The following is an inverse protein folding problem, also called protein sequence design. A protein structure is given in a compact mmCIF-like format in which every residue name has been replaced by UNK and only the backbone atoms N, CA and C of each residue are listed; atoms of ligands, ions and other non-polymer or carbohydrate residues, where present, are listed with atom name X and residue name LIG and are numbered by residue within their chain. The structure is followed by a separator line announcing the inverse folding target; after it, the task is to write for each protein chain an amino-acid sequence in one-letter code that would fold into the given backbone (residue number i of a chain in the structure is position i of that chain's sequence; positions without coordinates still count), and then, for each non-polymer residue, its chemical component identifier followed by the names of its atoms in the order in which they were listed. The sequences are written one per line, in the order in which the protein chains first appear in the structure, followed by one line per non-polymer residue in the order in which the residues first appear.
data_IF_907654703261
#
_entry.id   IF_907654703261
#
_cell.length_a   1.000
_cell.length_b   1.000
_cell.length_c   1.000
_cell.angle_alpha   90.00
_cell.angle_beta   90.00
_cell.angle_gamma   90.00
#
_symmetry.space_group_name_H-M   'P 1'
#
loop_
_entity.id
_entity.type
_entity.pdbx_description
1 polymer ?
#
# COMPACT_ATOMS: atom_id res chain seq x y z
N UNK A 1 4.24 -88.79 -8.57
CA UNK A 1 3.24 -87.91 -7.66
C UNK A 1 3.25 -86.92 -8.44
N UNK A 2 2.14 -86.97 -8.78
CA UNK A 2 1.53 -85.40 -9.21
C UNK A 2 1.38 -84.40 -8.14
N UNK A 3 1.06 -83.33 -8.50
CA UNK A 3 -0.49 -82.54 -8.57
C UNK A 3 0.30 -80.92 -9.24
N UNK A 4 -0.61 -80.62 -10.15
CA UNK A 4 -0.69 -79.72 -10.67
C UNK A 4 -1.74 -78.85 -10.25
N UNK A 5 -1.68 -77.58 -9.92
CA UNK A 5 -2.94 -76.54 -9.83
C UNK A 5 -2.59 -74.89 -10.23
N UNK A 6 -3.46 -74.71 -11.52
CA UNK A 6 -3.59 -73.63 -12.28
C UNK A 6 -4.79 -72.31 -11.35
N UNK A 7 -4.39 -71.45 -11.16
CA UNK A 7 -5.69 -70.32 -10.94
C UNK A 7 -4.52 -68.86 -11.27
N UNK A 8 -4.44 -68.00 -12.51
CA UNK A 8 -5.88 -67.42 -13.56
C UNK A 8 -6.62 -66.53 -12.16
N UNK A 9 -6.51 -65.48 -12.01
CA UNK A 9 -7.24 -64.64 -12.03
C UNK A 9 -7.33 -63.28 -12.67
N UNK A 10 -8.60 -62.89 -13.23
CA UNK A 10 -8.70 -62.20 -14.25
C UNK A 10 -8.64 -60.80 -13.82
N UNK A 11 -7.89 -60.06 -15.13
CA UNK A 11 -7.92 -58.30 -15.56
C UNK A 11 -9.19 -57.87 -15.90
N UNK A 12 -9.96 -57.01 -14.84
CA UNK A 12 -10.71 -56.41 -15.33
C UNK A 12 -10.44 -54.84 -15.47
N UNK A 13 -10.19 -54.76 -17.11
CA UNK A 13 -10.28 -53.60 -17.57
C UNK A 13 -11.38 -52.69 -17.69
N UNK A 14 -11.70 -51.69 -16.50
CA UNK A 14 -12.70 -50.43 -16.46
C UNK A 14 -12.29 -49.40 -17.25
N UNK A 15 -12.77 -49.15 -18.24
CA UNK A 15 -12.78 -47.78 -19.54
C UNK A 15 -13.89 -47.06 -19.22
N UNK A 16 -13.46 -45.91 -18.02
CA UNK A 16 -14.11 -44.98 -18.48
C UNK A 16 -14.18 -44.18 -19.48
N UNK A 17 -15.08 -43.95 -19.80
CA UNK A 17 -15.41 -42.77 -21.17
C UNK A 17 -15.79 -41.72 -20.19
N UNK A 18 -15.15 -40.43 -20.46
CA UNK A 18 -15.06 -39.39 -19.66
C UNK A 18 -15.40 -38.42 -21.01
N UNK A 19 -16.78 -38.36 -21.05
CA UNK A 19 -17.47 -37.48 -22.06
C UNK A 19 -16.66 -36.10 -21.18
N UNK A 20 -16.40 -35.38 -21.90
CA UNK A 20 -16.20 -33.57 -21.46
C UNK A 20 -17.07 -33.17 -21.28
N UNK A 21 -18.00 -32.79 -20.01
CA UNK A 21 -19.29 -31.87 -20.25
C UNK A 21 -18.45 -30.19 -20.54
N UNK A 22 -18.87 -30.14 -21.69
CA UNK A 22 -18.81 -28.34 -21.93
C UNK A 22 -19.63 -27.56 -21.42
N UNK A 23 -19.47 -27.02 -20.29
CA UNK A 23 -20.28 -26.38 -19.63
C UNK A 23 -20.29 -24.73 -20.80
N UNK A 24 -21.17 -24.63 -21.75
CA UNK A 24 -21.69 -23.35 -22.82
C UNK A 24 -22.17 -22.34 -21.37
N UNK A 25 -21.59 -21.76 -20.73
CA UNK A 25 -22.77 -20.58 -20.08
C UNK A 25 -22.36 -19.47 -20.89
N UNK A 26 -24.04 -19.39 -21.94
CA UNK A 26 -23.96 -18.39 -22.72
C UNK A 26 -25.06 -17.59 -21.37
N UNK A 27 -24.01 -16.52 -20.96
CA UNK A 27 -24.61 -15.20 -20.14
C UNK A 27 -25.38 -14.08 -21.08
N UNK A 28 -26.56 -14.71 -21.01
CA UNK A 28 -27.46 -13.04 -21.30
C UNK A 28 -27.31 -11.95 -20.37
N UNK A 29 -27.03 -10.96 -20.58
CA UNK A 29 -27.27 -9.83 -19.73
C UNK A 29 -27.11 -9.32 -18.52
N UNK A 30 -27.42 -10.65 -17.44
CA UNK A 30 -27.40 -10.18 -15.88
C UNK A 30 -26.04 -10.07 -15.38
N UNK A 31 -25.58 -8.96 -14.52
CA UNK A 31 -24.80 -8.07 -14.10
C UNK A 31 -23.94 -9.63 -13.28
N UNK A 32 -23.02 -9.80 -13.39
CA UNK A 32 -22.74 -11.45 -12.99
C UNK A 32 -22.66 -11.10 -11.35
N UNK A 33 -22.93 -12.07 -10.74
CA UNK A 33 -22.96 -12.46 -9.55
C UNK A 33 -21.62 -11.84 -9.23
N UNK A 34 -21.38 -11.52 -7.95
CA UNK A 34 -19.93 -11.04 -7.04
C UNK A 34 -19.07 -12.67 -6.91
N UNK A 35 -18.11 -12.82 -7.01
CA UNK A 35 -17.33 -14.29 -6.48
C UNK A 35 -17.36 -14.02 -4.85
N UNK A 36 -17.86 -14.69 -3.67
CA UNK A 36 -17.34 -14.83 -2.38
C UNK A 36 -16.09 -15.14 -2.52
N UNK A 37 -15.10 -14.22 -1.70
CA UNK A 37 -13.51 -14.64 -1.39
C UNK A 37 -13.83 -15.65 -0.03
N UNK A 38 -13.49 -16.86 -0.30
CA UNK A 38 -13.17 -18.17 0.75
C UNK A 38 -12.20 -18.32 1.07
N UNK A 39 -11.70 -18.54 1.94
CA UNK A 39 -10.29 -18.58 2.46
C UNK A 39 -10.35 -19.96 3.20
N UNK A 40 -9.71 -21.11 2.91
CA UNK A 40 -9.75 -22.10 3.60
C UNK A 40 -9.52 -22.18 5.16
N UNK A 41 -9.67 -23.14 5.81
CA UNK A 41 -9.65 -23.15 7.27
C UNK A 41 -8.24 -22.79 7.76
N UNK A 42 -7.89 -21.90 8.54
CA UNK A 42 -6.50 -21.37 9.41
C UNK A 42 -5.57 -20.70 8.45
N UNK A 43 -6.14 -20.45 6.68
CA UNK A 43 -5.26 -19.02 6.28
C UNK A 43 -6.11 -17.88 5.98
N UNK A 44 -5.38 -16.97 5.77
CA UNK A 44 -5.74 -15.45 5.50
C UNK A 44 -5.70 -15.17 3.89
N UNK A 45 -5.16 -16.26 3.07
CA UNK A 45 -5.02 -16.22 2.00
C UNK A 45 -5.70 -17.21 0.82
N UNK A 46 -6.24 -16.29 -0.33
CA UNK A 46 -6.94 -16.61 -1.41
C UNK A 46 -6.44 -16.39 -2.96
N UNK A 47 -6.20 -17.55 -3.54
CA UNK A 47 -5.86 -17.14 -5.19
C UNK A 47 -6.81 -18.02 -5.96
N UNK A 48 -7.32 -17.01 -7.07
CA UNK A 48 -8.60 -16.70 -7.90
C UNK A 48 -7.56 -16.64 -9.36
N UNK A 49 -7.89 -17.47 -10.47
CA UNK A 49 -7.39 -17.58 -12.00
C UNK A 49 -8.61 -16.85 -12.62
N UNK A 50 -8.57 -15.83 -13.60
CA UNK A 50 -9.54 -15.55 -14.49
C UNK A 50 -9.30 -14.91 -15.47
N UNK A 51 -9.77 -14.14 -16.69
CA UNK A 51 -9.99 -13.32 -17.75
C UNK A 51 -10.89 -12.48 -17.80
N UNK A 52 -10.36 -11.86 -18.30
CA UNK A 52 -11.11 -10.14 -18.58
C UNK A 52 -10.90 -9.85 -20.11
N UNK A 53 -12.10 -9.43 -20.52
CA UNK A 53 -12.32 -8.99 -22.23
C UNK A 53 -13.26 -7.91 -22.42
N UNK A 54 -12.89 -7.04 -22.94
CA UNK A 54 -13.37 -5.83 -23.30
C UNK A 54 -13.45 -4.46 -21.97
N UNK A 55 -14.72 -4.23 -21.80
CA UNK A 55 -14.87 -3.34 -20.49
C UNK A 55 -15.20 -4.12 -19.64
N UNK A 56 -15.83 -5.62 -19.66
CA UNK A 56 -15.81 -6.52 -18.56
C UNK A 56 -15.90 -6.86 -17.54
N UNK A 57 -16.02 -6.33 -16.11
CA UNK A 57 -15.37 -6.51 -14.96
C UNK A 57 -15.83 -8.37 -14.18
N UNK A 58 -14.71 -8.32 -13.19
CA UNK A 58 -14.87 -9.44 -12.61
C UNK A 58 -15.07 -8.91 -10.90
N UNK A 59 -16.02 -9.24 -10.47
CA UNK A 59 -16.65 -8.68 -8.85
C UNK A 59 -15.92 -9.90 -7.97
N UNK A 60 -15.22 -9.51 -6.84
CA UNK A 60 -15.13 -10.53 -5.89
C UNK A 60 -15.40 -9.82 -4.44
N UNK A 61 -16.21 -10.56 -3.55
CA UNK A 61 -16.82 -9.97 -2.44
C UNK A 61 -15.78 -10.83 -1.38
N UNK A 62 -15.35 -9.83 -0.22
CA UNK A 62 -14.59 -10.04 0.79
C UNK A 62 -15.64 -9.58 2.11
N UNK A 63 -15.46 -10.44 2.91
CA UNK A 63 -15.97 -9.42 4.37
C UNK A 63 -14.43 -9.23 5.13
N UNK A 64 -14.76 -8.00 5.72
CA UNK A 64 -13.49 -7.76 6.81
C UNK A 64 -13.79 -6.56 7.68
N UNK A 65 -12.62 -6.81 8.56
CA UNK A 65 -12.98 -6.43 9.84
C UNK A 65 -12.11 -4.57 9.63
N UNK A 66 -12.29 -3.87 10.67
CA UNK A 66 -11.41 -2.61 10.81
C UNK A 66 -10.44 -2.79 11.32
N UNK A 67 -9.58 -2.02 10.68
CA UNK A 67 -7.71 -2.23 11.25
C UNK A 67 -7.01 -3.22 10.41
N UNK A 68 -8.20 -4.21 9.64
CA UNK A 68 -7.50 -5.58 9.06
C UNK A 68 -6.24 -5.10 8.04
N UNK A 69 -5.40 -5.44 7.31
CA UNK A 69 -4.46 -5.21 6.56
C UNK A 69 -5.06 -6.39 5.60
N UNK A 70 -5.47 -5.56 4.39
CA UNK A 70 -5.63 -6.23 2.85
C UNK A 70 -4.39 -6.18 2.03
N UNK A 71 -3.94 -7.07 1.47
CA UNK A 71 -3.14 -7.58 0.45
C UNK A 71 -3.55 -7.83 -0.94
N UNK A 72 -3.68 -7.64 -1.90
CA UNK A 72 -3.92 -7.89 -2.57
C UNK A 72 -2.62 -8.06 -3.95
N UNK A 73 -2.87 -9.02 -5.12
CA UNK A 73 -1.63 -8.78 -5.99
C UNK A 73 -2.08 -9.75 -7.29
N UNK A 74 -2.11 -8.65 -8.21
CA UNK A 74 -2.72 -9.23 -9.46
C UNK A 74 -1.24 -9.54 -10.40
N UNK A 75 -1.16 -10.86 -11.30
CA UNK A 75 -0.44 -11.29 -12.09
C UNK A 75 -1.33 -11.05 -13.22
N UNK A 76 -0.66 -10.68 -14.53
CA UNK A 76 -1.64 -10.68 -15.97
C UNK A 76 -0.47 -11.06 -17.09
N UNK A 77 -1.62 -11.35 -17.91
CA UNK A 77 -1.00 -12.20 -19.43
C UNK A 77 -1.71 -11.20 -20.99
N UNK A 78 -1.47 -10.35 -20.96
CA UNK A 78 -0.28 -9.73 -21.41
C UNK A 78 0.23 -8.62 -19.64
N UNK A 79 1.12 -8.65 -19.34
CA UNK A 79 1.40 -7.81 -18.36
C UNK A 79 0.88 -6.22 -18.28
N UNK A 80 0.57 -5.83 -16.88
CA UNK A 80 -0.33 -4.84 -17.09
C UNK A 80 -1.63 -4.21 -17.73
N UNK A 81 -2.02 -5.84 -18.05
CA UNK A 81 -3.21 -5.34 -19.25
C UNK A 81 -4.85 -5.48 -17.71
N UNK A 82 -4.33 -5.48 -17.10
CA UNK A 82 -5.40 -5.88 -16.06
C UNK A 82 -5.24 -5.15 -14.87
N UNK A 83 -6.13 -4.54 -13.73
CA UNK A 83 -5.77 -3.84 -12.65
C UNK A 83 -6.98 -4.07 -11.80
N UNK A 84 -6.83 -3.37 -10.33
CA UNK A 84 -7.65 -3.85 -9.57
C UNK A 84 -8.34 -2.81 -9.07
N UNK A 85 -9.48 -2.54 -8.51
CA UNK A 85 -10.26 -1.73 -7.61
C UNK A 85 -10.77 -1.95 -6.45
N UNK A 86 -10.81 -1.65 -5.32
CA UNK A 86 -11.18 -1.80 -3.83
C UNK A 86 -11.97 -0.95 -3.17
N UNK A 87 -13.64 -1.30 -3.38
CA UNK A 87 -14.42 -1.29 -2.64
C UNK A 87 -14.76 -0.77 -1.56
N UNK A 88 -15.44 -0.50 -0.24
CA UNK A 88 -15.51 -0.15 1.10
C UNK A 88 -16.61 -0.45 1.09
N UNK A 89 -17.44 -0.78 2.38
CA UNK A 89 -19.16 -1.13 2.37
C UNK A 89 -19.93 -0.06 1.87
N UNK A 90 -19.41 1.37 1.86
CA UNK A 90 -20.61 2.46 1.24
C UNK A 90 -19.94 2.87 -0.13
N UNK A 91 -19.39 1.51 -0.92
CA UNK A 91 -19.27 2.02 -2.18
C UNK A 91 -18.06 2.52 -2.90
N UNK A 92 -17.55 3.31 -1.69
CA UNK A 92 -16.40 4.04 -1.77
C UNK A 92 -15.22 3.44 -2.35
N UNK A 93 -14.66 3.92 -3.11
CA UNK A 93 -13.18 3.53 -3.57
C UNK A 93 -12.19 3.79 -2.37
N UNK A 94 -11.43 2.62 -2.20
CA UNK A 94 -10.51 2.48 -1.21
C UNK A 94 -9.15 3.22 -1.66
N UNK A 95 -8.19 4.37 -1.44
CA UNK A 95 -7.15 4.01 -1.92
C UNK A 95 -6.09 3.14 -1.63
N UNK A 96 -5.74 2.81 -2.78
CA UNK A 96 -4.47 1.71 -2.24
C UNK A 96 -3.25 2.21 -2.49
N UNK A 97 -2.38 1.38 -1.59
CA UNK A 97 -0.95 2.11 -1.60
C UNK A 97 -0.34 0.85 -2.29
N UNK A 98 0.30 0.71 -2.86
CA UNK A 98 1.68 -0.09 -3.72
C UNK A 98 2.54 -0.25 -2.49
N UNK A 99 2.65 -1.81 -2.52
CA UNK A 99 3.21 -2.58 -1.27
C UNK A 99 4.72 -2.55 -1.97
N UNK A 100 5.67 -1.97 -1.78
CA UNK A 100 7.19 -1.82 -1.74
C UNK A 100 7.35 -3.36 -0.51
N UNK A 101 7.30 -3.98 -1.00
CA UNK A 101 7.43 -5.31 -0.01
C UNK A 101 8.66 -5.57 0.39
N UNK A 102 9.79 -5.62 0.95
CA UNK A 102 10.81 -5.98 1.16
C UNK A 102 11.04 -7.50 0.80
N UNK A 103 12.19 -8.15 1.01
CA UNK A 103 12.33 -9.41 0.66
C UNK A 103 11.84 -10.41 1.48
N UNK A 104 11.64 -10.26 2.94
CA UNK A 104 11.31 -10.84 4.36
C UNK A 104 9.68 -10.49 4.19
N UNK A 105 9.03 -9.84 3.93
CA UNK A 105 7.66 -9.50 3.65
C UNK A 105 7.23 -10.44 2.70
N UNK A 106 7.32 -10.56 1.64
CA UNK A 106 7.13 -10.90 0.37
C UNK A 106 7.76 -13.22 0.75
N UNK A 107 8.47 -13.07 1.14
CA UNK A 107 9.08 -14.54 1.62
C UNK A 107 7.60 -15.19 2.58
N UNK A 108 7.47 -14.18 3.53
CA UNK A 108 6.50 -13.95 4.98
C UNK A 108 5.06 -14.61 3.73
N UNK A 109 4.81 -14.17 2.92
CA UNK A 109 3.29 -14.05 2.50
C UNK A 109 3.43 -14.86 1.66
N UNK A 110 4.22 -15.94 1.22
CA UNK A 110 4.93 -16.83 0.10
C UNK A 110 4.43 -16.02 -1.24
N UNK A 111 4.57 -15.08 -1.19
CA UNK A 111 4.91 -14.20 -2.49
C UNK A 111 6.26 -14.39 -3.29
N UNK A 112 6.17 -14.50 -4.70
CA UNK A 112 7.83 -14.13 -5.07
C UNK A 112 8.43 -13.28 -4.67
N UNK A 113 9.80 -13.49 -4.39
CA UNK A 113 10.51 -12.60 -3.08
C UNK A 113 11.03 -11.13 -3.98
N UNK A 114 11.07 -11.43 -5.17
CA UNK A 114 10.84 -9.81 -5.82
C UNK A 114 9.79 -8.95 -5.93
N UNK A 115 8.76 -8.96 -5.91
CA UNK A 115 7.92 -7.84 -6.23
C UNK A 115 7.53 -6.78 -5.24
N UNK A 116 8.67 -5.91 -6.13
CA UNK A 116 8.87 -4.15 -5.50
C UNK A 116 8.04 -3.28 -6.71
N UNK A 117 7.13 -2.53 -6.04
CA UNK A 117 6.51 -1.51 -6.92
C UNK A 117 7.61 -0.63 -7.58
N UNK A 118 8.79 -0.60 -7.31
CA UNK A 118 9.87 -0.03 -7.78
C UNK A 118 11.51 -0.37 -7.96
N UNK A 119 11.12 -1.28 -8.72
CA UNK A 119 12.74 -1.78 -9.67
C UNK A 119 13.43 -0.85 -11.11
N UNK A 120 14.41 -0.13 -10.89
CA UNK A 120 15.12 0.64 -11.78
C UNK A 120 14.43 -0.18 -12.95
N UNK A 121 14.65 -1.48 -12.92
CA UNK A 121 14.77 -2.36 -14.49
C UNK A 121 12.77 -2.61 -15.06
N UNK A 122 12.16 -1.48 -16.03
CA UNK A 122 11.18 -2.28 -16.05
C UNK A 122 10.33 -3.09 -16.43
N UNK A 123 11.88 -4.09 -17.67
CA UNK A 123 11.16 -5.05 -17.53
C UNK A 123 10.90 -6.02 -16.65
N UNK A 124 11.68 -6.21 -15.06
CA UNK A 124 11.29 -7.31 -14.88
C UNK A 124 9.93 -7.01 -13.77
N UNK A 125 9.65 -5.60 -13.55
CA UNK A 125 8.46 -5.71 -13.41
C UNK A 125 7.31 -6.57 -13.86
N UNK A 126 7.29 -6.34 -15.28
CA UNK A 126 6.35 -7.29 -15.98
C UNK A 126 6.20 -8.77 -15.94
N UNK A 127 7.19 -9.38 -15.23
CA UNK A 127 6.79 -10.55 -15.02
C UNK A 127 6.40 -10.91 -13.79
N UNK A 128 6.39 -9.87 -12.50
CA UNK A 128 6.05 -10.39 -11.01
C UNK A 128 4.80 -9.75 -10.78
N UNK A 129 3.89 -9.22 -11.59
CA UNK A 129 3.11 -8.56 -11.33
C UNK A 129 2.68 -7.53 -9.99
N UNK A 130 1.52 -7.00 -10.33
CA UNK A 130 1.64 -5.74 -8.90
C UNK A 130 0.76 -6.27 -7.62
N UNK A 131 1.29 -5.55 -6.57
CA UNK A 131 0.79 -5.49 -5.36
C UNK A 131 0.75 -4.89 -4.43
N UNK A 132 -0.77 -4.51 -4.02
CA UNK A 132 -1.34 -3.19 -2.66
C UNK A 132 -1.44 -3.86 -1.56
N UNK A 133 -1.06 -2.86 -0.72
CA UNK A 133 -1.98 -3.01 1.16
C UNK A 133 -2.68 -1.80 0.85
N UNK A 134 -3.93 -2.26 1.71
CA UNK A 134 -4.55 -1.52 2.16
C UNK A 134 -5.02 -1.85 3.84
N UNK A 135 -5.41 -0.64 4.72
CA UNK A 135 -5.82 -0.57 5.86
C UNK A 135 -6.99 -0.61 5.79
N UNK A 136 -8.02 -1.70 6.00
CA UNK A 136 -9.59 -1.96 5.94
C UNK A 136 -10.02 -0.49 7.41
N UNK A 137 -10.73 0.72 6.63
CA UNK A 137 -10.75 1.55 7.66
C UNK A 137 -12.61 1.28 8.54
N UNK A 138 -13.18 0.40 8.40
CA UNK A 138 -14.09 -0.29 8.38
C UNK A 138 -14.31 -1.65 8.65
N UNK A 139 -15.82 -2.22 9.50
CA UNK A 139 -15.71 -3.32 9.08
C UNK A 139 -16.67 -3.72 8.05
N UNK A 140 -16.98 -4.61 7.48
CA UNK A 140 -18.15 -5.30 6.62
C UNK A 140 -17.96 -5.58 5.02
N UNK A 141 -18.78 -5.88 3.93
CA UNK A 141 -18.30 -6.10 2.92
C UNK A 141 -17.40 -5.35 2.00
N UNK A 142 -16.62 -5.81 1.57
CA UNK A 142 -15.53 -5.46 0.14
C UNK A 142 -15.48 -5.79 -1.42
N UNK A 143 -16.02 -4.96 -1.98
CA UNK A 143 -16.02 -5.15 -3.66
C UNK A 143 -14.65 -4.91 -4.38
N UNK A 144 -14.45 -5.88 -4.42
CA UNK A 144 -12.60 -6.00 -5.17
C UNK A 144 -13.26 -6.28 -6.93
N UNK A 145 -13.08 -5.52 -7.70
CA UNK A 145 -13.37 -5.49 -9.32
C UNK A 145 -12.03 -5.68 -10.29
N UNK A 146 -11.69 -6.49 -10.75
CA UNK A 146 -10.75 -6.73 -11.80
C UNK A 146 -11.25 -6.60 -13.01
N UNK A 147 -10.12 -5.80 -13.71
CA UNK A 147 -10.41 -5.16 -14.88
C UNK A 147 -9.72 -4.56 -15.93
N UNK A 148 -10.03 -4.45 -17.33
CA UNK A 148 -9.26 -4.08 -17.97
C UNK A 148 -8.93 -2.09 -18.59
N UNK A 149 -8.50 -1.22 -18.26
CA UNK A 149 -8.30 -0.12 -18.81
C UNK A 149 -8.43 -0.18 -20.00
N UNK A 150 -9.22 1.45 -20.44
CA UNK A 150 -9.53 1.23 -21.56
C UNK A 150 -10.54 0.72 -22.48
N UNK A 151 -11.15 -0.51 -21.70
CA UNK A 151 -12.05 -1.40 -22.98
C UNK A 151 -11.33 -2.02 -23.79
N UNK A 152 -10.13 -2.48 -23.98
CA UNK A 152 -9.33 -2.22 -24.94
C UNK A 152 -9.83 -3.95 -25.73
N UNK A 153 -10.22 -4.29 -27.20
CA UNK A 153 -10.19 -5.75 -27.64
C UNK A 153 -9.40 -6.69 -27.41
N UNK A 154 -9.07 -7.73 -27.00
CA UNK A 154 -8.76 -8.58 -26.27
C UNK A 154 -8.97 -9.06 -25.17
N UNK A 155 -8.18 -10.60 -24.63
CA UNK A 155 -8.75 -10.64 -23.39
C UNK A 155 -7.42 -10.95 -22.69
N UNK A 156 -7.34 -10.21 -21.53
CA UNK A 156 -6.46 -10.62 -20.68
C UNK A 156 -6.75 -11.96 -19.70
N UNK A 157 -5.85 -12.85 -19.22
CA UNK A 157 -5.94 -14.10 -18.01
C UNK A 157 -5.51 -12.97 -16.76
N UNK A 158 -5.63 -13.45 -16.30
CA UNK A 158 -5.07 -13.48 -14.66
C UNK A 158 -4.91 -14.19 -13.25
N UNK A 159 -4.01 -13.85 -12.15
CA UNK A 159 -4.19 -14.72 -11.20
C UNK A 159 -4.17 -13.67 -9.93
N UNK A 160 -5.36 -13.33 -9.39
CA UNK A 160 -5.24 -12.59 -8.22
C UNK A 160 -4.76 -13.30 -6.96
N UNK A 161 -4.35 -12.76 -6.23
CA UNK A 161 -4.24 -13.57 -4.15
C UNK A 161 -4.46 -12.07 -3.88
N UNK A 162 -5.65 -12.84 -2.75
CA UNK A 162 -6.59 -11.85 -1.89
C UNK A 162 -5.49 -12.03 -0.54
N UNK A 163 -4.89 -11.40 0.31
CA UNK A 163 -4.41 -11.68 1.71
C UNK A 163 -5.51 -10.76 3.05
N UNK A 164 -6.17 -11.39 4.07
CA UNK A 164 -6.29 -10.43 4.79
C UNK A 164 -5.80 -10.86 6.07
N UNK A 165 -5.07 -9.79 6.84
CA UNK A 165 -4.85 -10.14 7.94
C UNK A 165 -5.12 -9.26 8.98
N UNK A 166 -4.84 -9.78 9.72
CA UNK A 166 -5.12 -8.53 11.30
C UNK A 166 -3.98 -7.93 11.16
N UNK A 167 -4.02 -6.62 11.05
CA UNK A 167 -2.78 -5.72 11.43
C UNK A 167 -2.26 -6.74 12.35
N UNK A 168 -1.47 -6.99 12.84
CA UNK A 168 -0.51 -7.65 14.17
C UNK A 168 -0.31 -6.44 14.91
N UNK A 169 -1.24 -6.29 16.09
CA UNK A 169 -0.98 -5.26 16.60
C UNK A 169 0.38 -4.73 16.86
N UNK A 170 1.03 -4.29 16.16
CA UNK A 170 2.39 -3.90 16.21
C UNK A 170 2.73 -3.90 17.40
N UNK A 171 3.58 -4.49 18.16
CA UNK A 171 3.12 -5.01 19.32
C UNK A 171 3.78 -3.57 20.22
N UNK A 172 3.16 -2.51 20.56
CA UNK A 172 3.19 -1.53 20.05
C UNK A 172 4.65 -1.03 21.24
N UNK A 173 5.42 -0.79 20.77
CA UNK A 173 6.76 -0.75 21.25
C UNK A 173 6.63 -0.18 22.14
N UNK A 174 6.41 -0.17 23.57
CA UNK A 174 5.68 0.07 24.24
C UNK A 174 5.24 1.50 24.66
N UNK A 175 4.69 2.38 23.46
CA UNK A 175 5.82 3.73 23.97
C UNK A 175 4.08 3.83 25.09
N UNK A 176 4.56 4.91 25.89
CA UNK A 176 4.14 4.87 27.37
C UNK A 176 2.76 5.88 26.35
N UNK A 177 1.83 5.75 27.40
CA UNK A 177 0.74 6.68 26.67
C UNK A 177 0.85 7.89 26.86
N UNK A 178 1.69 8.79 27.60
CA UNK A 178 2.18 10.15 28.26
C UNK A 178 3.09 10.57 26.83
N UNK A 179 4.05 9.27 26.65
CA UNK A 179 5.01 9.66 25.78
C UNK A 179 4.46 9.63 23.68
N UNK A 180 3.23 8.98 23.66
CA UNK A 180 2.19 9.19 22.82
C UNK A 180 1.33 10.49 22.72
N UNK A 181 1.09 10.95 23.34
CA UNK A 181 0.50 12.35 23.50
C UNK A 181 1.43 13.72 23.84
N UNK A 182 2.90 13.02 24.29
CA UNK A 182 3.73 14.26 23.55
C UNK A 182 4.33 14.49 22.43
N UNK A 183 4.45 13.03 21.78
CA UNK A 183 4.44 12.83 20.16
C UNK A 183 3.50 14.08 19.39
N UNK A 184 2.22 13.86 19.93
CA UNK A 184 0.85 14.10 18.95
C UNK A 184 0.97 15.61 19.32
N UNK A 185 1.57 16.11 20.35
CA UNK A 185 1.59 17.35 20.71
C UNK A 185 2.38 17.95 20.30
N UNK A 186 3.97 17.70 19.69
CA UNK A 186 4.81 18.30 18.94
C UNK A 186 4.43 18.31 17.51
N UNK A 187 3.53 17.07 17.08
CA UNK A 187 3.75 17.19 15.87
C UNK A 187 2.24 18.47 15.31
N UNK A 188 1.18 18.48 16.67
CA UNK A 188 0.19 19.68 16.66
C UNK A 188 1.21 21.07 16.56
N UNK A 189 2.00 21.48 17.40
CA UNK A 189 2.94 22.42 17.33
C UNK A 189 3.64 22.54 16.06
N UNK A 190 3.88 21.18 14.92
CA UNK A 190 4.71 21.67 13.93
C UNK A 190 3.69 22.05 12.83
N UNK A 191 2.69 21.77 12.69
CA UNK A 191 1.50 21.98 11.66
C UNK A 191 1.07 22.94 12.07
N UNK A 192 1.03 23.84 13.00
CA UNK A 192 0.76 25.39 13.62
C UNK A 192 1.48 25.95 13.41
N UNK A 193 3.21 26.10 13.38
CA UNK A 193 4.09 26.34 12.99
C UNK A 193 3.61 27.08 11.57
N UNK A 194 3.60 26.20 10.77
CA UNK A 194 3.53 25.78 9.21
C UNK A 194 2.55 26.43 9.13
N UNK A 195 1.17 26.88 9.43
CA UNK A 195 0.34 27.38 9.24
C UNK A 195 0.50 28.77 9.39
N UNK A 196 0.85 29.55 10.59
CA UNK A 196 1.60 30.66 10.96
C UNK A 196 2.40 31.59 10.41
N UNK A 197 3.20 30.35 9.82
CA UNK A 197 4.67 31.19 9.21
C UNK A 197 5.43 31.19 10.37
N UNK A 198 5.29 30.56 11.78
CA UNK A 198 6.11 31.17 12.47
C UNK A 198 7.19 29.89 12.78
N UNK A 199 8.56 31.23 12.25
CA UNK A 199 9.86 30.75 12.16
C UNK A 199 10.54 29.92 13.11
N UNK A 200 10.38 30.40 14.40
CA UNK A 200 10.88 30.20 15.75
C UNK A 200 10.12 28.48 16.21
N UNK A 201 8.72 28.79 16.37
CA UNK A 201 7.97 27.88 16.66
C UNK A 201 8.71 26.49 15.31
N UNK A 202 8.59 26.89 14.32
CA UNK A 202 9.47 25.60 13.45
C UNK A 202 10.80 25.48 13.89
N UNK A 203 11.42 26.23 13.68
CA UNK A 203 13.19 26.24 14.37
C UNK A 203 12.77 24.93 15.83
N UNK A 204 12.17 25.34 16.45
CA UNK A 204 11.77 24.69 18.27
C UNK A 204 11.88 23.43 17.80
N UNK A 205 11.54 22.95 16.56
CA UNK A 205 11.01 21.32 16.48
C UNK A 205 12.52 20.42 16.08
N UNK A 206 13.49 21.58 15.84
CA UNK A 206 14.80 20.04 15.40
C UNK A 206 15.91 20.36 16.70
N UNK A 207 16.65 19.33 16.61
CA UNK A 207 17.91 19.38 17.12
C UNK A 207 18.96 20.24 16.87
N UNK A 208 19.55 21.13 18.27
CA UNK A 208 20.62 22.10 17.87
C UNK A 208 21.79 21.53 17.63
N UNK A 209 21.83 20.13 17.78
CA UNK A 209 23.24 19.04 18.04
C UNK A 209 23.21 18.40 16.87
N UNK A 210 22.38 17.82 16.61
CA UNK A 210 22.21 16.63 15.14
C UNK A 210 21.74 17.25 13.88
N UNK A 211 22.62 16.69 12.87
CA UNK A 211 21.54 16.62 11.95
C UNK A 211 19.93 16.29 11.82
N UNK A 212 19.22 16.45 10.57
CA UNK A 212 18.10 16.01 10.70
C UNK A 212 18.19 15.86 8.72
N UNK A 213 17.04 14.92 8.29
CA UNK A 213 17.41 14.77 7.31
C UNK A 213 16.03 14.82 5.91
N UNK A 214 16.45 15.88 5.20
CA UNK A 214 15.44 16.31 3.91
C UNK A 214 15.36 15.68 2.42
N UNK A 215 14.06 15.33 2.10
CA UNK A 215 14.12 15.15 0.81
C UNK A 215 13.19 16.06 0.22
N UNK A 216 13.62 16.76 -0.84
CA UNK A 216 13.32 17.48 -1.81
C UNK A 216 12.45 16.73 -3.13
N UNK A 217 11.17 17.02 -2.98
CA UNK A 217 10.76 16.33 -4.32
C UNK A 217 11.16 16.59 -5.58
N UNK A 218 12.15 17.60 -6.25
CA UNK A 218 12.88 18.01 -7.28
C UNK A 218 14.36 17.40 -7.09
N UNK A 219 14.77 16.90 -5.69
CA UNK A 219 16.18 16.28 -5.82
C UNK A 219 15.93 14.78 -4.82
N UNK A 220 15.75 13.39 -5.73
CA UNK A 220 15.50 12.56 -4.79
C UNK A 220 16.98 12.11 -4.14
N UNK A 221 17.75 12.82 -3.55
CA UNK A 221 18.90 12.77 -2.89
C UNK A 221 18.29 13.48 -1.57
N UNK A 222 18.63 12.51 -0.62
CA UNK A 222 18.48 13.17 0.94
C UNK A 222 19.28 13.32 1.72
N UNK A 223 19.13 15.03 2.13
CA UNK A 223 20.47 15.79 2.23
C UNK A 223 20.19 15.57 3.53
N UNK A 224 21.93 15.90 4.42
CA UNK A 224 21.56 15.93 6.07
C UNK A 224 22.45 17.83 6.02
N UNK A 225 20.79 18.01 6.86
CA UNK A 225 20.57 19.87 7.10
C UNK A 225 20.98 19.87 8.36
N UNK A 226 21.65 20.94 8.61
CA UNK A 226 22.01 21.66 10.40
C UNK A 226 21.25 22.32 10.74
N UNK A 227 21.12 22.80 12.32
CA UNK A 227 20.02 23.49 12.99
C UNK A 227 20.79 25.32 12.60
N UNK A 228 21.36 25.26 11.99
CA UNK A 228 22.45 26.56 11.50
C UNK A 228 22.38 26.66 10.70
N UNK A 229 22.08 26.13 9.36
CA UNK A 229 22.01 26.07 8.31
C UNK A 229 20.66 25.95 8.04
N UNK A 230 19.68 25.25 8.58
CA UNK A 230 17.64 25.63 8.25
C UNK A 230 17.93 27.35 9.22
N UNK A 231 17.91 27.62 10.38
CA UNK A 231 18.25 28.56 10.48
C UNK A 231 18.66 29.73 9.61
N UNK A 232 19.47 29.73 9.60
CA UNK A 232 20.43 31.05 8.49
C UNK A 232 19.81 31.08 7.33
N UNK A 233 18.93 29.74 6.87
CA UNK A 233 18.19 29.62 5.36
C UNK A 233 16.95 30.70 5.67
N UNK A 234 15.83 30.01 6.75
CA UNK A 234 14.69 30.44 7.44
C UNK A 234 14.80 32.15 7.44
N UNK A 235 15.50 32.60 8.11
CA UNK A 235 16.20 33.83 8.19
C UNK A 235 16.48 34.60 6.73
N UNK A 236 16.79 34.31 5.94
CA UNK A 236 17.64 34.95 4.61
C UNK A 236 15.92 34.74 4.01
N UNK A 237 15.11 33.74 3.99
CA UNK A 237 13.86 33.09 3.62
C UNK A 237 14.63 32.68 1.95
N UNK A 238 15.73 31.80 2.20
CA UNK A 238 16.20 30.70 1.86
C UNK A 238 15.49 29.54 0.37
N UNK A 239 16.22 28.41 0.10
CA UNK A 239 15.16 27.39 -0.76
C UNK A 239 14.21 27.06 0.47
N UNK A 240 15.04 26.09 1.64
CA UNK A 240 14.01 26.00 2.55
C UNK A 240 13.21 26.80 3.59
N UNK A 241 13.02 27.82 3.74
CA UNK A 241 11.87 28.81 3.59
C UNK A 241 10.88 28.97 2.57
N UNK A 242 10.64 28.70 1.47
CA UNK A 242 9.90 28.50 0.50
C UNK A 242 9.38 27.04 0.21
N UNK A 243 10.71 26.34 0.38
CA UNK A 243 10.26 24.46 0.41
C UNK A 243 9.55 24.34 2.09
N UNK A 244 9.29 24.80 2.77
CA UNK A 244 8.26 24.46 4.26
C UNK A 244 7.60 25.46 4.53
N UNK A 245 7.69 26.83 4.35
CA UNK A 245 6.98 27.77 5.10
C UNK A 245 5.80 28.67 4.24
N UNK A 246 6.09 29.36 2.98
CA UNK A 246 5.71 30.16 1.88
C UNK A 246 6.08 29.09 0.29
N UNK A 247 4.49 29.56 -0.23
CA UNK A 247 4.93 29.46 -1.72
C UNK A 247 5.48 29.97 -2.46
N UNK A 248 6.46 29.82 -3.05
CA UNK A 248 7.98 31.19 -3.89
C UNK A 248 6.25 31.41 -5.33
N UNK A 249 7.13 32.63 -5.37
CA UNK A 249 6.25 33.54 -6.50
C UNK A 249 5.89 32.70 -7.63
N UNK A 250 4.68 32.62 -8.12
CA UNK A 250 4.09 32.18 -9.49
C UNK A 250 3.58 30.60 -9.38
N UNK A 251 3.86 30.00 -7.79
CA UNK A 251 3.27 28.51 -7.63
C UNK A 251 4.38 27.45 -8.16
N UNK A 252 5.33 27.75 -8.48
CA UNK A 252 6.40 26.65 -9.11
C UNK A 252 6.46 25.47 -8.37
N UNK A 253 6.49 25.43 -6.95
CA UNK A 253 7.15 24.56 -5.94
C UNK A 253 5.81 23.96 -5.40
N UNK A 254 5.53 22.77 -5.32
CA UNK A 254 4.47 22.56 -4.24
C UNK A 254 4.91 22.80 -2.54
N UNK A 255 4.70 23.49 -1.93
CA UNK A 255 5.27 24.14 -0.84
C UNK A 255 4.78 22.77 0.17
N UNK A 256 5.65 22.50 1.27
CA UNK A 256 5.06 21.79 1.94
C UNK A 256 4.08 21.66 2.82
N UNK A 257 3.63 22.93 3.11
CA UNK A 257 2.67 23.58 4.05
C UNK A 257 1.12 23.06 3.13
N UNK A 258 1.10 23.02 1.63
CA UNK A 258 0.04 22.82 1.05
C UNK A 258 -0.43 21.12 1.13
N UNK A 259 0.45 20.29 1.75
CA UNK A 259 0.16 19.00 2.76
C UNK A 259 -0.45 19.24 4.14
N UNK A 260 -0.34 20.23 4.69
CA UNK A 260 -1.33 20.76 5.99
C UNK A 260 -2.99 20.62 5.59
N UNK A 261 -3.10 21.07 4.67
CA UNK A 261 -4.99 21.36 4.56
C UNK A 261 -5.21 22.34 5.55
N UNK A 262 -6.72 21.87 6.34
CA UNK A 262 -6.98 22.75 7.08
C UNK A 262 -6.46 22.80 8.51
N UNK A 263 -5.17 22.55 8.76
CA UNK A 263 -4.45 21.88 9.94
C UNK A 263 -4.95 20.65 10.87
N UNK A 264 -5.57 20.02 9.56
CA UNK A 264 -6.23 18.86 10.07
C UNK A 264 -4.90 17.70 10.76
N UNK A 265 -5.11 17.05 11.79
CA UNK A 265 -3.75 16.08 12.42
C UNK A 265 -3.83 15.24 11.16
N UNK A 266 -2.31 15.27 11.23
CA UNK A 266 -1.85 14.11 10.16
C UNK A 266 -1.70 12.69 10.89
N UNK A 267 -2.18 11.52 9.92
CA UNK A 267 -2.00 10.14 10.37
C UNK A 267 -0.94 9.40 10.83
N UNK A 268 -0.72 8.96 12.12
CA UNK A 268 0.22 8.47 12.79
C UNK A 268 0.27 6.89 12.05
N UNK A 269 1.48 6.94 11.54
CA UNK A 269 2.27 5.74 10.76
C UNK A 269 3.03 5.22 11.57
N UNK A 270 2.90 4.01 12.73
CA UNK A 270 4.18 3.43 13.18
C UNK A 270 4.41 4.43 14.38
N UNK A 271 5.82 4.04 14.88
CA UNK A 271 5.68 4.63 16.25
C UNK A 271 6.17 6.41 16.22
N UNK A 272 6.65 6.88 15.35
CA UNK A 272 7.74 8.36 15.30
C UNK A 272 7.42 8.76 14.28
N UNK A 273 6.20 8.33 13.23
CA UNK A 273 5.98 9.41 11.76
C UNK A 273 4.63 9.45 11.28
N UNK A 274 4.48 10.53 10.99
CA UNK A 274 3.14 11.11 10.14
C UNK A 274 3.07 10.96 8.80
N UNK A 275 1.72 11.22 8.32
CA UNK A 275 1.65 11.06 6.96
C UNK A 275 0.24 12.21 6.65
N UNK A 276 0.50 12.83 5.51
CA UNK A 276 -1.06 13.49 5.52
C UNK A 276 -2.36 12.61 5.03
N UNK A 277 -3.43 13.33 5.59
CA UNK A 277 -4.72 12.24 5.13
C UNK A 277 -5.02 12.29 3.81
N UNK A 278 -5.41 10.90 3.26
CA UNK A 278 -5.11 10.95 1.85
C UNK A 278 -4.08 10.61 0.83
N UNK A 279 -3.32 10.99 1.41
CA UNK A 279 -1.38 10.84 0.93
C UNK A 279 -1.42 9.45 0.63
N UNK A 280 -1.07 8.90 -0.51
CA UNK A 280 -0.43 7.59 -1.16
C UNK A 280 0.16 7.02 -0.29
N UNK A 281 0.48 5.94 0.55
CA UNK A 281 1.20 5.40 1.59
C UNK A 281 2.21 4.92 0.52
N UNK A 282 2.25 5.02 -0.84
CA UNK A 282 3.52 3.97 -1.14
C UNK A 282 4.79 5.68 -1.25
N UNK A 283 4.41 6.72 -1.54
CA UNK A 283 5.41 7.84 -1.03
C UNK A 283 4.83 8.90 -0.31
N UNK A 284 4.43 8.87 0.55
CA UNK A 284 3.65 10.21 0.88
C UNK A 284 4.75 11.29 1.40
N UNK A 285 4.26 12.67 1.56
CA UNK A 285 5.38 13.79 2.14
C UNK A 285 5.05 12.99 3.83
N UNK A 286 6.15 13.04 4.13
CA UNK A 286 6.09 12.73 6.00
C UNK A 286 6.73 13.58 6.98
N UNK A 287 6.65 13.22 8.32
CA UNK A 287 7.55 13.67 9.43
C UNK A 287 8.15 12.70 10.22
N UNK A 288 9.06 12.21 10.39
CA UNK A 288 9.49 11.74 11.38
C UNK A 288 10.28 12.17 12.48
N UNK A 289 9.91 11.70 13.56
CA UNK A 289 10.20 11.71 14.90
C UNK A 289 11.38 11.70 15.56
N UNK A 290 11.87 11.97 16.48
CA UNK A 290 13.13 11.28 17.79
C UNK A 290 13.08 12.04 18.49
N UNK A 291 13.54 11.34 19.83
CA UNK A 291 13.71 12.25 21.36
C UNK A 291 15.08 12.35 21.31
N UNK A 292 15.35 13.73 22.17
CA UNK A 292 16.30 14.11 22.36
C UNK A 292 16.18 15.42 23.60
N UNK A 293 16.90 14.87 24.26
CA UNK A 293 16.55 15.66 25.89
C UNK A 293 15.33 15.48 26.71
N UNK A 294 14.68 14.37 26.63
CA UNK A 294 13.35 14.71 26.84
C UNK A 294 11.76 15.30 26.03
N UNK A 295 12.44 15.90 25.36
CA UNK A 295 11.59 16.54 24.04
C UNK A 295 11.49 15.39 22.96
N UNK A 296 10.61 15.98 21.69
CA UNK A 296 10.60 15.42 20.53
C UNK A 296 10.96 16.22 19.64
N UNK A 297 11.76 15.97 18.61
CA UNK A 297 12.36 16.84 17.54
C UNK A 297 12.31 16.20 16.29
N UNK A 298 12.55 16.48 14.94
CA UNK A 298 12.07 16.47 13.70
C UNK A 298 13.06 15.76 13.36
N UNK A 299 13.39 14.30 13.01
CA UNK A 299 14.25 13.38 12.44
C UNK A 299 14.38 13.31 10.91
N UNK A 300 13.50 13.66 10.32
CA UNK A 300 13.27 13.70 9.39
C UNK A 300 12.04 13.86 8.45
N UNK A 301 11.99 15.15 7.28
CA UNK A 301 10.67 15.40 6.15
C UNK A 301 11.21 15.02 5.15
N UNK A 302 10.55 14.21 4.54
CA UNK A 302 10.08 13.70 3.21
C UNK A 302 8.89 13.84 2.65
N UNK A 303 9.40 13.92 0.85
CA UNK A 303 8.35 14.50 0.02
C UNK A 303 7.97 13.33 -0.65
N UNK A 304 6.84 12.96 -1.22
CA UNK A 304 6.87 12.05 -2.62
C UNK A 304 7.61 12.43 -3.74
N UNK A 305 8.81 11.37 -3.99
CA UNK A 305 8.99 11.04 -5.10
C UNK A 305 8.32 11.54 -6.65
N UNK A 306 7.95 12.72 -7.16
CA UNK A 306 7.20 12.53 -8.16
C UNK A 306 7.78 11.48 -9.63
#
# INVERSE_FOLDING_TARGET
MQRINKAAGRALLLIYLAVPVTWAAAQHGGKAEGRRVRFERGRTTATYKGQVRGSTEVEYELKGQTGQELIVRVVTNPPDSTFVKVHGPNSKALQMSCLAASVEVSKKLGLASEASCFEDDPQKLRRNGQTWLVTLPQSGAYTLSVFKPGGGSGVSAYTLTIIVRQREKQTRSAMRPAESASLDAAMRKFIAALMKRDVEGFLSLFSRTKFFYASNPLNVMRVAVSYSELAADLRNKGDWYFTYLERGEGGAYDAFVDNIGDGQMWLRVGDVRFVPLGSEISNPTCVKWRREGGKWVIDEISYPQA
#
